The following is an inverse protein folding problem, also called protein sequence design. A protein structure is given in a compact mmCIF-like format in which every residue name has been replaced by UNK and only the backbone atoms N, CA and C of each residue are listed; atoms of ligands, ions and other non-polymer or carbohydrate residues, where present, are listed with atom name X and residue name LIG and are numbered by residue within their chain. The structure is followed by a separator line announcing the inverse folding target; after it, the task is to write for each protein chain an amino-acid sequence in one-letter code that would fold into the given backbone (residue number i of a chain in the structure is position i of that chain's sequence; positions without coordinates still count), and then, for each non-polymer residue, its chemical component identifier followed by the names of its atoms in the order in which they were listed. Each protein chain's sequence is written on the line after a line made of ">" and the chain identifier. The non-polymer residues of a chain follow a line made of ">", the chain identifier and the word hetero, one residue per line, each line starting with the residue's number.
data_IF_137399866502
#
_entry.id   IF_137399866502
#
_cell.length_a   1.000
_cell.length_b   1.000
_cell.length_c   1.000
_cell.angle_alpha   90.00
_cell.angle_beta   90.00
_cell.angle_gamma   90.00
#
_symmetry.space_group_name_H-M   'P 1'
#
loop_
_entity.id
_entity.type
_entity.pdbx_description
1 polymer ?
#
# COMPACT_ATOMS: atom_id res chain seq x y z
N UNK A 1 5.87 8.73 4.88
CA UNK A 1 5.23 8.90 6.01
C UNK A 1 5.58 10.26 6.97
N UNK A 2 4.48 10.77 7.62
CA UNK A 2 4.71 12.07 8.22
C UNK A 2 5.09 13.03 7.49
N UNK A 3 4.64 13.49 6.64
CA UNK A 3 4.87 14.59 5.38
C UNK A 3 3.96 15.68 5.73
N UNK A 4 4.47 17.34 5.94
CA UNK A 4 3.35 18.74 5.98
C UNK A 4 2.29 17.79 4.89
N UNK A 5 0.93 18.57 5.68
CA UNK A 5 0.09 18.85 4.14
C UNK A 5 0.30 19.45 2.79
N UNK A 6 0.61 18.29 2.18
CA UNK A 6 1.27 19.02 0.55
C UNK A 6 0.46 18.35 -0.38
N UNK A 7 0.94 19.25 -1.87
CA UNK A 7 -0.14 18.15 -2.83
C UNK A 7 0.98 17.70 -3.71
N UNK A 8 0.97 16.39 -4.03
CA UNK A 8 2.00 16.51 -5.91
C UNK A 8 1.75 16.97 -6.97
N UNK A 9 2.20 17.39 -7.64
CA UNK A 9 2.35 18.13 -8.96
C UNK A 9 1.25 17.89 -10.11
N UNK A 10 0.62 16.58 -9.52
CA UNK A 10 -0.87 16.34 -10.19
C UNK A 10 -2.20 16.27 -9.25
N UNK A 11 -1.84 17.41 -8.24
CA UNK A 11 -2.72 17.55 -7.44
C UNK A 11 -3.21 16.47 -6.44
N UNK A 12 -2.64 15.02 -5.71
CA UNK A 12 -3.09 14.72 -5.04
C UNK A 12 -2.39 14.98 -3.43
N UNK A 13 -3.04 14.38 -2.76
CA UNK A 13 -2.69 14.73 -1.17
C UNK A 13 -1.34 13.84 -0.94
N UNK A 14 0.11 14.46 -0.84
CA UNK A 14 1.31 14.27 -1.46
C UNK A 14 1.49 12.17 -0.60
N UNK A 15 0.80 11.94 0.48
CA UNK A 15 1.36 10.56 0.67
C UNK A 15 0.30 9.38 -0.02
N UNK A 16 -0.83 10.04 -0.31
CA UNK A 16 -1.91 9.04 -1.12
C UNK A 16 -1.63 9.37 -2.57
N UNK A 17 -0.85 10.34 -3.07
CA UNK A 17 -0.39 10.45 -4.52
C UNK A 17 0.67 9.70 -4.71
N UNK A 18 2.19 9.81 -4.01
CA UNK A 18 3.05 8.70 -3.98
C UNK A 18 2.73 7.46 -3.64
N UNK A 19 1.95 7.45 -2.70
CA UNK A 19 2.07 5.68 -2.21
C UNK A 19 0.72 4.77 -2.92
N UNK A 20 0.06 5.48 -3.43
CA UNK A 20 -1.07 4.49 -4.12
C UNK A 20 -1.32 4.93 -5.71
N UNK A 21 -1.93 6.26 -5.50
CA UNK A 21 -1.75 6.87 -7.35
C UNK A 21 -0.50 6.59 -8.20
N UNK A 22 0.53 7.26 -7.55
CA UNK A 22 1.69 6.97 -8.53
C UNK A 22 2.17 5.11 -8.76
N UNK A 23 1.98 4.35 -8.01
CA UNK A 23 2.07 2.99 -7.74
C UNK A 23 0.75 2.65 -8.90
N UNK A 24 -0.33 2.39 -8.73
CA UNK A 24 -1.65 1.87 -9.52
C UNK A 24 -1.04 2.41 -11.09
N UNK A 25 -0.69 3.70 -11.07
CA UNK A 25 -0.28 4.32 -12.41
C UNK A 25 1.01 3.63 -13.08
N UNK A 26 1.87 3.18 -11.96
CA UNK A 26 2.86 2.15 -12.42
C UNK A 26 2.39 0.57 -12.85
N UNK A 27 1.99 0.17 -12.15
CA UNK A 27 0.98 -0.90 -12.56
C UNK A 27 0.42 -0.82 -13.72
N UNK A 28 -0.85 0.11 -14.07
CA UNK A 28 -1.10 -0.28 -15.36
C UNK A 28 -0.78 -0.08 -16.08
N UNK A 29 0.81 0.25 -16.56
CA UNK A 29 1.60 0.29 -17.89
C UNK A 29 2.10 -1.07 -17.40
N UNK A 30 2.79 -1.87 -16.79
CA UNK A 30 2.86 -2.91 -16.37
C UNK A 30 2.58 -4.18 -16.64
N UNK A 31 1.06 -4.23 -15.96
CA UNK A 31 0.15 -4.97 -16.16
C UNK A 31 -0.13 -5.85 -17.52
N UNK A 32 -0.36 -5.12 -18.88
CA UNK A 32 -0.63 -5.60 -20.16
C UNK A 32 1.02 -7.00 -20.16
N UNK A 33 2.27 -6.49 -19.89
CA UNK A 33 3.42 -7.44 -19.65
C UNK A 33 3.40 -8.69 -19.17
N UNK A 34 2.44 -8.05 -17.73
CA UNK A 34 2.72 -9.01 -16.53
C UNK A 34 1.43 -10.13 -16.40
N UNK A 35 0.92 -9.53 -17.05
CA UNK A 35 -0.37 -10.63 -17.63
C UNK A 35 -0.48 -11.27 -18.79
N UNK A 36 0.52 -11.04 -19.79
CA UNK A 36 1.25 -11.65 -21.09
C UNK A 36 1.89 -12.70 -20.46
N UNK A 37 3.18 -12.64 -19.47
CA UNK A 37 3.84 -13.51 -19.47
C UNK A 37 3.28 -14.50 -18.26
N UNK A 38 2.27 -14.00 -17.73
CA UNK A 38 1.52 -15.53 -16.77
C UNK A 38 0.43 -16.03 -17.64
N UNK A 39 0.45 -15.77 -18.82
CA UNK A 39 -0.76 -16.86 -19.92
C UNK A 39 0.28 -17.86 -20.69
N UNK A 40 1.79 -17.29 -21.01
CA UNK A 40 2.70 -17.94 -21.44
C UNK A 40 3.37 -18.91 -20.34
N UNK A 41 2.90 -18.39 -19.10
CA UNK A 41 3.88 -19.88 -17.84
C UNK A 41 2.52 -20.84 -17.80
N UNK A 42 3.18 -22.22 -17.35
CA UNK A 42 2.52 -23.21 -17.08
C UNK A 42 1.75 -22.84 -15.46
N UNK A 43 2.39 -22.25 -14.71
CA UNK A 43 1.15 -21.80 -13.36
C UNK A 43 1.93 -20.37 -12.82
N UNK A 44 0.07 -19.75 -12.81
CA UNK A 44 -0.37 -18.33 -12.27
C UNK A 44 0.58 -18.05 -10.87
N UNK A 45 1.29 -19.08 -10.39
CA UNK A 45 2.01 -18.95 -8.92
C UNK A 45 3.64 -18.31 -9.37
N UNK A 46 4.26 -18.62 -10.60
CA UNK A 46 5.14 -17.69 -11.02
C UNK A 46 5.52 -16.04 -11.42
N UNK A 47 4.21 -15.82 -11.97
CA UNK A 47 4.34 -14.20 -11.83
C UNK A 47 3.48 -13.60 -10.67
N UNK A 48 3.91 -12.44 -9.69
CA UNK A 48 3.69 -12.02 -9.03
C UNK A 48 3.70 -10.42 -8.91
N UNK A 49 2.89 -9.87 -8.25
CA UNK A 49 2.52 -8.44 -7.58
C UNK A 49 2.69 -7.87 -6.47
N UNK A 50 3.74 -7.61 -5.53
CA UNK A 50 3.77 -7.55 -4.29
C UNK A 50 3.60 -6.09 -3.74
N UNK A 51 2.48 -5.51 -2.86
CA UNK A 51 2.26 -4.44 -2.99
C UNK A 51 2.37 -3.77 -1.49
N UNK A 52 3.02 -2.82 -1.24
CA UNK A 52 3.63 -2.42 0.07
C UNK A 52 2.30 -1.20 0.62
N UNK A 53 2.24 -2.39 1.82
CA UNK A 53 0.64 -1.49 2.53
C UNK A 53 2.01 -1.30 4.22
N UNK A 54 1.13 -1.02 5.28
CA UNK A 54 1.19 -0.89 6.37
C UNK A 54 0.50 -1.70 7.52
N UNK A 55 1.20 -1.92 8.61
CA UNK A 55 -0.09 -1.72 9.68
C UNK A 55 -0.64 -0.23 10.23
N UNK A 56 -0.46 0.81 9.68
CA UNK A 56 -1.16 1.96 9.34
C UNK A 56 -2.58 1.61 9.09
N UNK A 57 -2.92 1.07 7.75
CA UNK A 57 -4.03 0.85 6.89
C UNK A 57 -5.21 0.38 8.03
N UNK A 58 -4.79 0.01 9.51
CA UNK A 58 -5.86 -0.76 10.51
C UNK A 58 -6.14 0.95 10.70
N UNK A 59 -5.34 1.84 11.36
CA UNK A 59 -5.55 3.44 11.99
C UNK A 59 -6.06 4.20 11.03
N UNK A 60 -6.96 4.25 9.96
CA UNK A 60 -7.15 5.39 8.80
C UNK A 60 -8.69 6.19 9.30
N UNK A 61 -9.54 6.80 8.92
CA UNK A 61 -10.02 7.16 8.81
C UNK A 61 -11.85 6.59 9.04
N UNK A 62 -12.75 6.82 9.44
CA UNK A 62 -14.10 5.69 9.60
C UNK A 62 -14.66 5.21 8.26
N UNK A 63 -14.23 6.11 7.62
CA UNK A 63 -14.81 5.85 6.17
C UNK A 63 -13.48 4.88 5.16
N UNK A 64 -12.18 4.66 5.61
CA UNK A 64 -10.94 3.78 5.18
C UNK A 64 -10.50 5.05 4.34
N UNK A 65 -11.03 5.50 3.18
CA UNK A 65 -10.75 6.87 2.75
C UNK A 65 -11.97 7.72 2.46
N UNK A 66 -11.47 8.86 2.55
CA UNK A 66 -11.88 9.95 2.41
C UNK A 66 -11.97 10.77 1.38
N UNK A 67 -11.92 10.21 0.16
CA UNK A 67 -12.10 10.80 -1.26
C UNK A 67 -12.29 12.31 -1.49
N UNK A 68 -12.93 13.02 -0.73
CA UNK A 68 -12.62 14.40 -1.13
C UNK A 68 -11.15 14.87 -0.22
N UNK A 69 -10.64 14.34 0.73
CA UNK A 69 -9.86 14.60 0.75
C UNK A 69 -8.03 14.48 -0.32
N UNK A 70 -8.18 13.25 -0.71
CA UNK A 70 -7.19 12.64 -1.12
C UNK A 70 -6.46 13.72 -2.94
N UNK A 71 -7.70 14.83 -2.99
CA UNK A 71 -7.44 15.75 -4.27
C UNK A 71 -6.97 17.27 -3.31
N UNK A 72 -6.57 17.21 -2.13
CA UNK A 72 -6.21 18.22 -1.55
C UNK A 72 -5.50 18.29 -0.82
N UNK A 73 -5.25 19.39 0.45
CA UNK A 73 -3.44 19.12 1.42
C UNK A 73 -4.14 17.95 2.48
N UNK A 74 -5.81 18.02 3.11
CA UNK A 74 -6.08 17.04 3.86
C UNK A 74 -5.99 17.74 5.27
N UNK A 75 -5.77 19.56 5.17
CA UNK A 75 -5.26 19.65 6.34
C UNK A 75 -5.71 19.43 7.63
N UNK A 76 -7.22 19.24 7.42
CA UNK A 76 -8.11 18.79 9.15
C UNK A 76 -7.44 17.09 9.19
N UNK A 77 -7.13 16.19 8.51
CA UNK A 77 -6.54 15.05 8.68
C UNK A 77 -5.31 15.14 9.43
N UNK A 78 -4.70 14.52 9.91
CA UNK A 78 -3.24 14.24 10.65
C UNK A 78 -2.66 13.50 10.00
N UNK A 79 -0.97 14.16 10.14
CA UNK A 79 -0.41 12.85 9.19
C UNK A 79 -0.27 11.69 8.80
N UNK A 80 -0.66 11.01 10.12
CA UNK A 80 -1.06 9.52 10.54
C UNK A 80 -2.43 9.10 9.70
N UNK A 81 -3.42 9.75 9.78
CA UNK A 81 -4.46 9.45 9.08
C UNK A 81 -4.37 9.40 7.50
N UNK A 82 -3.99 10.37 6.82
CA UNK A 82 -3.60 10.80 5.46
C UNK A 82 -2.38 9.79 5.08
N UNK A 83 -1.06 9.22 5.67
CA UNK A 83 -0.62 7.94 5.95
C UNK A 83 -1.82 6.88 5.73
N UNK A 84 -2.37 6.58 6.43
CA UNK A 84 -3.56 5.16 7.16
C UNK A 84 -3.85 5.11 5.32
N UNK A 85 -4.60 6.13 5.40
CA UNK A 85 -5.27 6.28 3.83
C UNK A 85 -4.98 5.60 2.89
N UNK A 86 -3.58 5.97 2.64
CA UNK A 86 -2.39 5.70 1.47
C UNK A 86 -2.29 4.54 1.64
N UNK A 87 -2.42 3.66 2.65
CA UNK A 87 -1.64 2.46 3.43
C UNK A 87 -3.06 1.27 3.06
N UNK A 88 -3.84 2.18 3.40
CA UNK A 88 -4.92 0.90 3.48
C UNK A 88 -5.46 1.37 2.03
N UNK A 89 -5.65 1.96 0.79
CA UNK A 89 -6.00 1.64 -0.49
C UNK A 89 -4.68 1.03 -1.04
N UNK A 90 -3.39 1.00 -0.61
CA UNK A 90 -2.64 0.07 -0.71
C UNK A 90 -3.16 -1.47 -0.56
N UNK A 91 -3.63 -2.12 0.51
CA UNK A 91 -4.04 -3.05 0.47
C UNK A 91 -5.46 -3.80 -0.16
N UNK A 92 -6.65 -2.76 -0.02
CA UNK A 92 -7.71 -2.99 -0.25
C UNK A 92 -7.49 -3.16 -2.13
N UNK A 93 -6.40 -2.15 -2.78
CA UNK A 93 -6.40 -2.45 -4.62
C UNK A 93 -5.66 -3.61 -4.51
N UNK A 94 -4.27 -3.99 -3.92
CA UNK A 94 -4.04 -5.40 -4.02
C UNK A 94 -5.19 -6.62 -3.89
N UNK A 95 -6.19 -6.72 -3.33
CA UNK A 95 -7.27 -7.50 -2.83
C UNK A 95 -8.34 -7.71 -4.01
N UNK A 96 -8.66 -6.03 -4.77
CA UNK A 96 -8.89 -6.46 -5.54
C UNK A 96 -8.82 -6.76 -7.00
N UNK A 97 -7.32 -6.19 -6.84
CA UNK A 97 -6.49 -6.69 -8.42
C UNK A 97 -6.19 -8.49 -8.37
N UNK A 98 -6.08 -8.67 -7.22
CA UNK A 98 -6.14 -10.32 -7.35
C UNK A 98 -7.82 -10.81 -7.76
N UNK A 99 -8.48 -10.51 -7.65
CA UNK A 99 -10.39 -10.95 -8.20
C UNK A 99 -9.97 -10.52 -9.89
N UNK A 100 -9.98 -9.47 -10.24
CA UNK A 100 -9.81 -9.15 -11.90
C UNK A 100 -8.46 -9.90 -12.27
N UNK A 101 -7.27 -10.32 -11.75
CA UNK A 101 -5.88 -10.69 -12.33
C UNK A 101 -5.80 -12.54 -12.03
N UNK A 102 -6.93 -13.24 -11.69
CA UNK A 102 -6.75 -14.48 -11.29
C UNK A 102 -5.00 -15.10 -11.74
N UNK A 103 -4.64 -15.03 -12.75
CA UNK A 103 -3.88 -15.56 -13.57
C UNK A 103 -2.09 -14.75 -12.72
N UNK A 104 -2.76 -14.11 -11.73
CA UNK A 104 -1.07 -13.76 -11.11
C UNK A 104 -1.35 -13.53 -9.53
N UNK A 105 -0.50 -14.15 -8.98
CA UNK A 105 -0.33 -14.09 -7.47
C UNK A 105 0.15 -12.22 -7.19
N UNK A 106 -1.32 -11.78 -6.70
CA UNK A 106 -0.96 -10.51 -5.96
C UNK A 106 -1.13 -10.68 -4.48
N UNK A 107 0.00 -10.04 -4.22
CA UNK A 107 -0.25 -9.82 -1.87
C UNK A 107 -0.28 -8.77 -1.53
N UNK A 108 -0.65 -8.15 -0.56
CA UNK A 108 0.15 -6.55 0.05
C UNK A 108 0.97 -7.30 1.36
N UNK A 109 1.85 -6.29 1.63
CA UNK A 109 2.89 -7.11 2.68
C UNK A 109 2.60 -5.47 3.77
N UNK A 110 3.07 -6.11 5.33
CA UNK A 110 3.91 -5.17 6.24
C UNK A 110 5.07 -5.26 6.44
N UNK A 111 6.40 -4.68 6.04
CA UNK A 111 7.65 -4.46 6.31
C UNK A 111 7.77 -4.68 8.03
N UNK A 112 7.01 -4.30 8.77
CA UNK A 112 6.99 -4.16 10.22
C UNK A 112 7.53 -2.27 10.08
N UNK A 113 8.11 -2.43 11.61
CA UNK A 113 8.87 -1.07 12.17
C UNK A 113 10.17 -1.23 11.25
N UNK A 114 10.58 -0.59 10.04
CA UNK A 114 12.05 -0.96 9.75
C UNK A 114 12.74 0.26 9.92
N UNK A 115 14.21 0.46 10.49
CA UNK A 115 15.14 1.44 10.96
C UNK A 115 15.56 2.00 9.14
N UNK A 116 15.00 3.31 8.79
CA UNK A 116 15.41 3.51 7.60
C UNK A 116 15.30 5.33 8.04
N UNK A 117 16.03 5.72 6.66
CA UNK A 117 16.02 7.06 6.39
C UNK A 117 14.84 8.29 6.39
N UNK A 118 13.56 7.23 6.40
CA UNK A 118 12.37 7.76 6.65
C UNK A 118 12.44 8.47 7.86
N UNK A 119 12.40 7.84 8.77
CA UNK A 119 12.31 8.02 10.19
C UNK A 119 12.70 9.85 10.79
N UNK A 120 13.99 10.05 9.42
CA UNK A 120 14.53 11.06 9.31
C UNK A 120 13.79 12.73 9.36
N UNK A 121 12.56 12.72 8.80
CA UNK A 121 11.44 13.41 8.49
C UNK A 121 11.25 14.01 9.79
N UNK A 122 10.85 15.47 9.36
CA UNK A 122 10.86 16.26 10.79
C UNK A 122 9.42 16.92 10.93
N UNK A 123 8.75 16.07 9.84
CA UNK A 123 7.21 16.55 9.65
C UNK A 123 5.86 16.02 11.08
N UNK A 124 6.37 15.25 11.65
CA UNK A 124 5.56 14.60 12.69
C UNK A 124 5.14 15.17 13.77
N UNK A 125 5.56 16.75 14.13
CA UNK A 125 5.49 16.86 15.33
C UNK A 125 6.50 16.63 16.50
N UNK A 126 6.43 17.13 17.72
CA UNK A 126 7.29 16.83 18.31
C UNK A 126 7.02 15.54 19.47
N UNK A 127 5.84 15.38 19.63
CA UNK A 127 5.49 13.96 20.51
C UNK A 127 5.93 12.69 19.11
N UNK A 128 5.37 13.10 17.84
CA UNK A 128 6.29 11.47 17.07
C UNK A 128 7.55 11.42 17.00
N UNK A 129 8.29 12.40 16.97
CA UNK A 129 9.60 12.46 17.15
C UNK A 129 10.26 11.59 18.27
N UNK A 130 9.43 12.26 19.36
CA UNK A 130 9.74 11.41 20.84
C UNK A 130 9.44 9.65 20.33
N UNK A 131 8.09 9.92 20.13
CA UNK A 131 8.06 8.47 20.10
C UNK A 131 8.59 7.15 19.11
N UNK A 132 9.15 8.31 17.57
CA UNK A 132 10.27 7.39 17.00
C UNK A 132 11.09 7.07 17.31
N UNK A 133 12.33 7.97 18.41
CA UNK A 133 13.62 7.97 18.97
C UNK A 133 13.56 7.14 20.07
N UNK A 134 12.11 6.73 21.27
CA UNK A 134 12.29 5.98 21.65
C UNK A 134 11.88 4.39 21.84
N UNK A 135 11.12 4.56 20.85
CA UNK A 135 10.72 3.36 20.01
C UNK A 135 11.08 2.06 19.19
N UNK A 136 11.76 3.08 18.28
CA UNK A 136 12.28 2.49 16.84
C UNK A 136 13.73 1.98 17.22
N UNK A 137 14.27 2.48 18.26
CA UNK A 137 15.67 1.63 18.71
C UNK A 137 15.34 0.68 18.96
N UNK A 138 14.31 0.16 20.08
CA UNK A 138 13.91 -0.90 20.44
C UNK A 138 13.44 -2.11 19.73
N UNK A 139 12.34 -1.54 18.94
CA UNK A 139 11.15 -2.47 18.42
C UNK A 139 11.43 -2.42 16.14
N UNK A 140 12.34 -1.49 16.35
CA UNK A 140 12.73 -1.49 14.59
C UNK A 140 13.80 -2.40 14.07
N UNK A 141 13.47 -3.30 13.27
CA UNK A 141 14.36 -3.92 12.41
C UNK A 141 15.38 -3.47 11.42
N UNK A 142 16.18 -4.43 11.02
CA UNK A 142 17.42 -3.71 9.90
C UNK A 142 17.04 -3.63 8.55
N UNK A 143 16.76 -3.52 7.65
CA UNK A 143 16.54 -2.93 6.14
C UNK A 143 16.55 -4.38 5.62
N UNK A 144 17.29 -5.03 6.02
CA UNK A 144 17.37 -7.01 5.84
C UNK A 144 16.15 -7.26 6.13
N UNK A 145 16.03 -7.29 7.68
CA UNK A 145 15.13 -7.94 8.31
C UNK A 145 13.89 -7.60 7.65
N UNK A 146 13.19 -6.15 7.35
CA UNK A 146 12.13 -5.44 6.89
C UNK A 146 11.75 -5.83 5.59
N UNK A 147 12.49 -6.40 4.51
CA UNK A 147 12.67 -6.69 3.13
C UNK A 147 11.67 -8.00 3.51
N UNK A 148 12.38 -8.89 4.76
CA UNK A 148 11.75 -10.54 4.30
C UNK A 148 10.33 -11.14 4.18
N UNK A 149 9.52 -10.14 4.44
CA UNK A 149 7.89 -10.30 4.18
C UNK A 149 7.88 -10.24 2.73
N UNK A 150 8.28 -9.18 2.12
CA UNK A 150 8.34 -8.73 0.48
C UNK A 150 9.05 -9.61 -0.05
N UNK A 151 10.17 -10.19 -0.06
CA UNK A 151 11.08 -11.59 -0.50
C UNK A 151 9.79 -12.99 -0.78
N UNK A 152 9.69 -12.66 0.72
CA UNK A 152 8.27 -14.16 1.29
C UNK A 152 7.17 -14.09 0.37
N UNK A 153 6.85 -12.96 0.14
CA UNK A 153 5.41 -12.61 -0.70
C UNK A 153 6.03 -12.90 -2.43
N UNK A 154 6.83 -12.52 -2.95
CA UNK A 154 8.00 -12.78 -3.79
C UNK A 154 7.95 -14.40 -4.40
N UNK A 155 8.24 -15.04 -3.32
CA UNK A 155 9.12 -16.41 -3.79
C UNK A 155 8.16 -17.36 -3.22
N UNK A 156 7.41 -17.66 -1.96
CA UNK A 156 7.12 -18.21 -1.60
C UNK A 156 5.97 -18.81 -2.18
N UNK A 157 5.52 -20.25 -2.52
CA UNK A 157 4.41 -21.11 -2.77
C UNK A 157 3.29 -20.65 -2.38
N UNK A 158 3.36 -20.34 -1.16
CA UNK A 158 2.13 -20.51 0.32
C UNK A 158 1.63 -19.27 0.33
N UNK A 159 2.28 -18.25 -0.82
CA UNK A 159 1.29 -17.10 -0.75
C UNK A 159 0.13 -17.02 -1.77
N UNK A 160 -0.51 -16.87 -1.07
CA UNK A 160 -2.04 -16.69 -1.46
C UNK A 160 -2.64 -15.04 -1.82
N UNK A 161 -3.08 -15.36 -3.32
CA UNK A 161 -3.44 -13.94 -3.99
C UNK A 161 -4.50 -13.99 -3.40
N UNK A 162 -4.59 -12.13 -2.98
CA UNK A 162 -5.55 -11.18 -2.56
C UNK A 162 -5.24 -10.99 -0.96
N UNK A 163 -4.24 -11.84 -0.29
CA UNK A 163 -3.80 -11.74 0.63
C UNK A 163 -2.82 -10.69 1.38
N UNK A 164 -3.17 -10.04 2.99
CA UNK A 164 -2.40 -9.34 3.30
C UNK A 164 -1.47 -9.91 4.38
N UNK A 165 -0.06 -9.60 4.41
CA UNK A 165 0.80 -10.53 5.49
C UNK A 165 1.23 -9.49 6.27
N UNK A 166 1.61 -10.19 7.74
CA UNK A 166 1.57 -9.63 8.52
C UNK A 166 2.30 -10.53 9.79
N UNK A 167 3.00 -11.00 10.54
CA UNK A 167 4.20 -11.20 10.04
C UNK A 167 4.57 -11.83 8.70
N UNK A 168 5.58 -12.50 8.87
CA UNK A 168 6.06 -12.87 7.86
C UNK A 168 5.60 -13.83 7.52
N UNK A 169 4.96 -14.24 6.10
CA UNK A 169 3.84 -15.61 5.93
C UNK A 169 2.75 -15.44 6.34
N UNK A 170 2.47 -14.85 7.42
CA UNK A 170 0.90 -14.70 8.30
C UNK A 170 0.33 -13.99 7.53
N UNK A 171 -0.63 -14.69 7.03
CA UNK A 171 -2.35 -13.76 6.01
C UNK A 171 -3.36 -13.86 7.31
N UNK A 172 -4.08 -12.81 6.68
CA UNK A 172 -5.66 -12.80 7.27
C UNK A 172 -5.83 -11.81 8.31
N UNK A 173 -4.59 -10.94 8.42
CA UNK A 173 -4.59 -9.59 9.33
C UNK A 173 -4.79 -8.48 8.91
N UNK A 174 -5.33 -8.24 7.61
CA UNK A 174 -6.09 -7.40 6.91
C UNK A 174 -7.25 -6.14 8.01
N UNK A 175 -7.61 -5.26 7.67
CA UNK A 175 -8.97 -4.57 8.61
C UNK A 175 -10.17 -5.59 8.25
N UNK A 176 -11.28 -5.31 8.94
CA UNK A 176 -11.95 -5.94 7.85
C UNK A 176 -13.01 -4.94 6.81
N UNK A 177 -12.58 -3.89 6.87
CA UNK A 177 -12.60 -2.93 6.24
C UNK A 177 -11.83 -3.17 4.80
N UNK A 178 -10.64 -3.10 4.94
CA UNK A 178 -10.14 -3.32 3.61
C UNK A 178 -10.08 -5.19 3.35
N UNK A 179 -10.95 -5.63 4.02
CA UNK A 179 -11.52 -7.06 3.24
C UNK A 179 -13.02 -6.88 2.22
N UNK A 180 -13.43 -5.54 2.04
CA UNK A 180 -14.71 -5.82 2.08
C UNK A 180 -14.46 -5.22 0.57
N UNK A 181 -15.54 -6.22 -0.15
CA UNK A 181 -15.55 -6.05 -1.56
C UNK A 181 -15.96 -4.87 -2.56
N UNK A 182 -16.95 -4.67 -1.70
CA UNK A 182 -17.82 -3.08 -2.27
C UNK A 182 -16.47 -1.91 -1.90
N UNK A 183 -15.60 -1.51 -1.25
CA UNK A 183 -14.78 -1.17 -0.56
C UNK A 183 -13.61 -1.06 -1.56
N UNK A 184 -13.30 -2.23 -2.41
CA UNK A 184 -11.97 -2.43 -2.88
C UNK A 184 -12.63 -2.14 -4.60
N UNK A 185 -14.10 -2.48 -4.84
CA UNK A 185 -14.60 -1.75 -6.02
C UNK A 185 -14.40 -0.35 -6.39
N UNK A 186 -15.14 0.21 -5.39
CA UNK A 186 -15.10 1.74 -5.22
C UNK A 186 -13.90 2.43 -5.24
N UNK A 187 -12.59 1.72 -4.80
CA UNK A 187 -11.35 2.22 -4.96
C UNK A 187 -10.99 2.01 -6.06
N UNK A 188 -10.84 1.02 -6.74
CA UNK A 188 -10.92 0.24 -8.05
C UNK A 188 -11.96 1.59 -9.27
N UNK A 189 -12.90 2.11 -9.01
CA UNK A 189 -13.45 2.52 -10.42
C UNK A 189 -13.02 4.00 -9.97
N UNK A 190 -13.03 4.37 -8.66
CA UNK A 190 -11.64 5.65 -8.15
C UNK A 190 -10.67 5.86 -9.44
N UNK A 191 -9.93 4.85 -8.87
CA UNK A 191 -8.65 4.87 -9.60
C UNK A 191 -8.28 5.05 -10.81
N UNK A 192 -9.59 3.80 -11.53
CA UNK A 192 -9.48 3.93 -12.58
C UNK A 192 -9.57 4.97 -13.85
N UNK A 193 -10.62 5.84 -13.03
CA UNK A 193 -11.36 7.22 -13.40
C UNK A 193 -10.18 8.10 -13.38
N UNK A 194 -9.38 8.44 -11.98
CA UNK A 194 -8.49 9.40 -11.58
C UNK A 194 -7.30 8.85 -13.00
N UNK A 195 -6.95 7.83 -13.85
CA UNK A 195 -5.61 7.20 -14.21
C UNK A 195 -6.41 7.12 -15.95
N UNK A 196 -7.39 7.85 -15.88
CA UNK A 196 -7.54 7.96 -17.35
C UNK A 196 -7.35 8.62 -17.80
N UNK A 197 -6.85 8.92 -19.53
CA UNK A 197 -6.02 9.14 -20.42
C UNK A 197 -3.96 9.18 -20.39
N UNK A 198 -4.00 8.41 -18.81
CA UNK A 198 -2.42 8.13 -19.08
C UNK A 198 -2.16 6.78 -19.83
N UNK A 199 -1.33 7.04 -21.06
CA UNK A 199 -0.47 5.80 -21.64
C UNK A 199 0.71 6.33 -21.68
N UNK A 200 1.46 5.04 -22.35
CA UNK A 200 2.38 4.72 -22.20
C UNK A 200 3.02 5.65 -23.75
#
# INVERSE_FOLDING_TARGET
>A
MAFPPELTKDGYEIQFGTNHVGHALLLKFLLPLVVETATKLSSASEVRVVILSSIAHKFTVSSGIDFDTVKNKAERLSTFDRYGQSKFANAAYARELAKRYPQITIASVNPGAVKTGLQKTKAGGVLFRLYQAMFIPIIGVSPQEGARNQVWAATSKEAVSGEYYTPVGVAGNASAFAKSAEFGRKLWDWTEKELEGHRL
#
